data_IF_119473503469
#
_entry.id   IF_119473503469
#
_cell.length_a   1.000
_cell.length_b   1.000
_cell.length_c   1.000
_cell.angle_alpha   90.00
_cell.angle_beta   90.00
_cell.angle_gamma   90.00
#
_symmetry.space_group_name_H-M   'P 1'
#
loop_
_entity.id
_entity.type
_entity.pdbx_description
1 polymer ?
#
# COMPACT_ATOMS: atom_id res chain seq x y z
N UNK A 1 -3.48 10.23 -17.16
CA UNK A 1 -2.51 10.11 -16.43
C UNK A 1 -1.06 9.37 -16.87
N UNK A 2 -0.45 9.89 -18.12
CA UNK A 2 0.65 8.98 -18.76
C UNK A 2 1.65 8.17 -17.70
N UNK A 3 1.83 8.91 -16.80
CA UNK A 3 2.74 8.02 -16.35
C UNK A 3 2.08 6.69 -15.94
N UNK A 4 0.92 6.56 -15.02
CA UNK A 4 0.58 5.54 -14.81
C UNK A 4 0.09 4.39 -16.02
N UNK A 5 -0.41 5.16 -17.09
CA UNK A 5 -0.59 3.82 -18.21
C UNK A 5 0.98 3.66 -18.84
N UNK A 6 2.88 4.19 -17.97
CA UNK A 6 3.53 4.01 -18.61
C UNK A 6 4.14 2.64 -17.42
N UNK A 7 3.39 2.90 -16.66
CA UNK A 7 3.58 1.61 -15.37
C UNK A 7 3.00 0.62 -15.78
N UNK A 8 1.85 0.88 -15.92
CA UNK A 8 1.13 -0.31 -16.53
C UNK A 8 1.22 -1.46 -17.64
N UNK A 9 2.00 -0.77 -18.63
CA UNK A 9 2.37 -0.85 -19.85
C UNK A 9 3.54 -1.65 -19.04
N UNK A 10 4.64 -1.87 -18.60
CA UNK A 10 5.61 -1.78 -17.88
C UNK A 10 5.53 -2.64 -17.13
N UNK A 11 4.64 -3.13 -16.34
CA UNK A 11 4.08 -4.38 -15.37
C UNK A 11 3.48 -5.31 -17.00
N UNK A 12 2.54 -5.11 -17.49
CA UNK A 12 2.42 -6.07 -18.80
C UNK A 12 2.99 -6.73 -19.30
N UNK A 13 4.16 -6.14 -19.67
CA UNK A 13 5.17 -6.74 -20.31
C UNK A 13 6.21 -7.13 -19.38
N UNK A 14 6.55 -6.73 -18.06
CA UNK A 14 7.40 -7.41 -17.19
C UNK A 14 6.87 -8.81 -16.62
N UNK A 15 5.47 -8.77 -16.35
CA UNK A 15 4.82 -9.80 -15.19
C UNK A 15 4.40 -10.42 -16.25
N UNK A 16 4.21 -11.83 -15.95
CA UNK A 16 3.70 -13.28 -16.65
C UNK A 16 3.17 -13.82 -15.24
N UNK A 17 2.45 -14.61 -15.53
CA UNK A 17 1.23 -15.53 -14.58
C UNK A 17 1.91 -16.70 -14.41
N UNK A 18 2.66 -17.04 -14.83
CA UNK A 18 4.05 -18.33 -15.00
C UNK A 18 5.16 -17.73 -15.27
N UNK A 19 6.21 -18.55 -14.23
CA UNK A 19 7.15 -18.23 -13.75
C UNK A 19 8.19 -17.27 -13.16
N UNK A 20 9.43 -17.39 -12.43
CA UNK A 20 9.84 -16.37 -11.94
C UNK A 20 10.29 -14.85 -12.60
N UNK A 21 9.69 -14.05 -11.42
CA UNK A 21 9.50 -12.47 -12.07
C UNK A 21 11.17 -12.18 -12.25
N UNK A 22 12.04 -11.61 -13.48
CA UNK A 22 12.93 -11.28 -13.11
C UNK A 22 13.54 -10.27 -12.17
N UNK A 23 14.51 -9.99 -12.10
CA UNK A 23 15.70 -8.58 -11.55
C UNK A 23 15.11 -7.33 -12.06
N UNK A 24 15.80 -8.07 -13.76
CA UNK A 24 15.52 -6.82 -14.68
C UNK A 24 14.12 -5.92 -15.02
N UNK A 25 13.16 -6.80 -14.96
CA UNK A 25 11.95 -6.76 -15.02
C UNK A 25 11.43 -5.77 -13.87
N UNK A 26 11.47 -6.75 -12.12
CA UNK A 26 11.57 -5.57 -10.94
C UNK A 26 11.73 -4.30 -10.85
N UNK A 27 13.00 -4.08 -11.51
CA UNK A 27 14.20 -2.61 -11.11
C UNK A 27 13.65 -1.47 -12.49
N UNK A 28 12.91 -2.26 -13.48
CA UNK A 28 12.15 -1.51 -14.21
C UNK A 28 10.73 -0.73 -13.88
N UNK A 29 9.91 -1.63 -13.37
CA UNK A 29 8.60 -1.29 -13.03
C UNK A 29 8.89 -0.57 -11.47
N UNK A 30 9.62 -0.96 -10.82
CA UNK A 30 10.11 -0.08 -9.31
C UNK A 30 10.82 1.66 -10.08
N UNK A 31 11.59 1.48 -10.86
CA UNK A 31 12.15 2.89 -11.37
C UNK A 31 11.06 3.86 -12.28
N UNK A 32 9.63 3.34 -12.66
CA UNK A 32 8.90 3.40 -12.73
C UNK A 32 7.60 3.94 -11.88
N UNK A 33 7.66 3.08 -11.04
CA UNK A 33 6.78 3.57 -9.51
C UNK A 33 7.13 4.93 -9.11
N UNK A 34 8.74 5.03 -8.63
CA UNK A 34 9.21 6.23 -8.10
C UNK A 34 9.00 7.36 -8.67
N UNK A 35 8.88 7.04 -9.79
CA UNK A 35 8.20 8.45 -10.10
C UNK A 35 7.10 9.15 -10.41
N UNK A 36 5.86 8.26 -9.58
CA UNK A 36 4.66 8.35 -9.46
C UNK A 36 4.49 9.21 -8.53
N UNK A 37 3.72 10.16 -8.66
CA UNK A 37 3.66 12.00 -7.46
C UNK A 37 1.93 11.50 -7.32
N UNK A 38 1.42 12.28 -6.27
CA UNK A 38 -0.15 12.34 -6.01
C UNK A 38 -0.50 12.68 -7.30
N UNK A 39 -0.09 13.64 -7.49
CA UNK A 39 -1.20 14.72 -8.95
C UNK A 39 -1.16 13.67 -10.05
N UNK A 40 -0.45 12.73 -10.36
CA UNK A 40 -0.19 11.70 -11.17
C UNK A 40 -1.64 11.03 -10.93
N UNK A 41 -1.66 10.69 -9.61
CA UNK A 41 -2.66 9.87 -9.20
C UNK A 41 -4.09 10.46 -8.78
N UNK A 42 -4.11 11.94 -9.37
CA UNK A 42 -5.40 12.53 -8.57
C UNK A 42 -5.81 12.65 -7.07
N UNK A 43 -4.39 12.84 -6.61
CA UNK A 43 -4.47 12.90 -5.03
C UNK A 43 -3.57 14.10 -4.69
N UNK A 44 -3.50 15.13 -5.69
CA UNK A 44 -2.58 16.22 -4.84
C UNK A 44 -3.24 17.31 -3.75
N UNK A 45 -4.50 17.31 -3.98
CA UNK A 45 -4.95 17.69 -2.46
C UNK A 45 -5.07 16.99 -1.48
N UNK A 46 -5.17 15.90 -1.42
CA UNK A 46 -5.32 15.15 -0.05
C UNK A 46 -3.94 15.09 0.23
N UNK A 47 -2.77 15.39 -0.54
CA UNK A 47 -1.17 15.19 -0.21
C UNK A 47 -0.99 16.67 0.45
N UNK A 48 -1.52 18.00 0.19
CA UNK A 48 -1.90 18.98 0.53
C UNK A 48 -2.47 19.47 1.77
N UNK A 49 -3.55 18.49 2.00
CA UNK A 49 -3.99 18.63 3.16
C UNK A 49 -3.16 17.44 4.56
N UNK A 50 -2.44 16.58 3.89
CA UNK A 50 -2.01 15.84 5.08
C UNK A 50 -0.30 16.28 5.18
N UNK A 51 0.08 17.51 4.41
CA UNK A 51 1.50 18.32 4.57
C UNK A 51 1.17 19.44 5.66
N UNK A 52 -0.21 19.81 5.89
CA UNK A 52 -0.47 20.99 6.61
C UNK A 52 -1.09 20.81 7.76
N UNK A 53 -1.17 18.91 8.03
CA UNK A 53 -1.51 18.46 9.33
C UNK A 53 -0.57 18.68 10.30
N UNK A 54 -0.48 19.53 11.03
CA UNK A 54 0.52 20.16 11.53
C UNK A 54 0.26 18.85 13.60
N UNK A 55 0.93 19.22 14.18
CA UNK A 55 0.47 18.42 15.79
C UNK A 55 0.06 19.50 16.56
N UNK A 56 0.02 20.87 16.10
CA UNK A 56 -0.95 21.76 16.68
C UNK A 56 -2.64 21.65 16.31
N UNK A 57 -3.03 20.75 15.13
CA UNK A 57 -4.48 19.96 15.54
C UNK A 57 -5.08 19.01 16.04
N UNK A 58 -3.94 18.45 16.69
CA UNK A 58 -4.14 17.81 17.81
C UNK A 58 -5.13 18.26 18.66
N UNK A 59 -6.83 17.48 18.63
CA UNK A 59 -7.29 18.04 19.96
C UNK A 59 -6.38 18.18 20.94
N UNK A 60 -7.01 19.44 21.39
CA UNK A 60 -5.88 19.49 22.89
C UNK A 60 -6.69 18.48 23.81
N UNK A 61 -5.85 17.58 24.08
CA UNK A 61 -5.85 16.76 25.65
C UNK A 61 -6.59 18.11 26.57
N UNK A 62 -7.78 17.49 26.62
CA UNK A 62 -8.39 19.12 27.24
C UNK A 62 -9.72 19.11 27.29
N UNK A 63 -10.29 17.98 27.44
CA UNK A 63 -11.81 17.72 27.77
C UNK A 63 -12.47 16.82 27.58
N UNK A 64 -12.52 15.72 28.12
CA UNK A 64 -13.42 14.95 28.17
C UNK A 64 -14.29 15.33 28.31
N UNK A 65 -15.34 15.31 27.10
CA UNK A 65 -16.90 15.68 27.28
C UNK A 65 -17.58 14.38 26.74
N UNK A 66 -18.18 13.80 27.70
CA UNK A 66 -19.27 12.89 27.83
C UNK A 66 -20.31 13.13 27.20
N UNK A 67 -20.46 12.69 25.78
CA UNK A 67 -21.56 12.46 24.85
C UNK A 67 -20.86 13.08 23.70
N UNK A 68 -20.77 12.28 22.26
CA UNK A 68 -20.83 12.18 20.92
C UNK A 68 -20.12 11.14 20.29
N UNK A 69 -20.04 9.97 20.32
CA UNK A 69 -19.93 9.45 18.79
C UNK A 69 -18.99 8.90 18.88
N UNK A 70 -18.74 7.28 18.88
CA UNK A 70 -17.27 6.90 18.17
C UNK A 70 -16.82 7.52 16.89
N UNK A 71 -15.92 8.20 17.41
CA UNK A 71 -14.97 9.13 16.23
C UNK A 71 -14.52 7.20 15.28
N UNK A 72 -15.40 6.74 14.78
CA UNK A 72 -14.47 5.75 14.31
C UNK A 72 -13.63 6.41 13.07
N UNK A 73 -12.19 6.66 12.94
CA UNK A 73 -11.76 7.17 11.94
C UNK A 73 -12.21 7.00 10.55
N UNK A 74 -12.14 7.74 9.81
CA UNK A 74 -13.08 7.32 8.27
C UNK A 74 -12.08 5.95 7.46
N UNK A 75 -12.81 5.21 7.05
CA UNK A 75 -12.72 3.77 6.86
C UNK A 75 -11.03 3.75 5.32
N UNK A 76 -10.67 2.99 5.37
CA UNK A 76 -9.35 2.84 4.49
C UNK A 76 -10.01 2.83 3.14
N UNK A 77 -9.94 4.06 2.41
CA UNK A 77 -10.39 3.65 0.88
C UNK A 77 -9.22 3.20 -0.27
N UNK A 78 -10.11 2.19 -1.05
CA UNK A 78 -9.34 1.52 -1.73
C UNK A 78 -9.97 2.30 -3.01
N UNK A 79 -8.60 2.83 -4.21
CA UNK A 79 -8.81 3.14 -5.57
C UNK A 79 -8.01 2.08 -6.42
N UNK A 80 -8.85 1.38 -6.91
CA UNK A 80 -8.71 0.76 -7.92
C UNK A 80 -7.81 1.21 -9.44
N UNK A 81 -6.88 0.33 -10.04
CA UNK A 81 -6.23 1.33 -10.81
C UNK A 81 -6.46 0.23 -12.19
N UNK A 82 -6.04 -0.93 -12.10
CA UNK A 82 -5.83 -2.11 -13.06
C UNK A 82 -5.64 -3.23 -12.08
N UNK A 83 -6.43 -4.53 -13.01
CA UNK A 83 -6.52 -6.18 -12.95
C UNK A 83 -6.44 -6.84 -13.63
N UNK A 84 -5.47 -7.62 -13.90
CA UNK A 84 -5.54 -8.99 -14.62
C UNK A 84 -4.75 -9.99 -13.91
N UNK A 85 -4.96 -11.29 -14.67
CA UNK A 85 -4.36 -12.48 -14.27
C UNK A 85 -2.58 -12.19 -13.75
N UNK A 86 -2.08 -11.36 -14.18
CA UNK A 86 -0.65 -11.49 -14.54
C UNK A 86 -0.46 -10.30 -13.01
N UNK A 87 -1.53 -9.29 -12.42
CA UNK A 87 -0.49 -8.23 -11.88
C UNK A 87 -2.37 -7.33 -11.30
N UNK A 88 -2.15 -6.87 -10.06
CA UNK A 88 -3.36 -5.70 -9.71
C UNK A 88 -1.92 -4.80 -9.62
N UNK A 89 -3.12 -3.23 -9.35
CA UNK A 89 -2.57 -1.99 -9.41
C UNK A 89 -3.85 -1.45 -8.09
N UNK A 90 -3.43 -0.81 -6.90
CA UNK A 90 -4.32 -0.52 -6.33
C UNK A 90 -3.43 0.91 -5.45
N UNK A 91 -4.71 2.01 -4.61
CA UNK A 91 -3.82 2.82 -4.02
C UNK A 91 -4.66 2.75 -2.90
N UNK A 92 -4.25 2.43 -1.55
CA UNK A 92 -4.95 2.58 -0.25
C UNK A 92 -4.60 4.10 -0.07
N UNK A 93 -5.85 4.87 0.12
CA UNK A 93 -5.96 6.20 0.77
C UNK A 93 -6.49 5.61 2.46
N UNK A 94 -5.16 6.14 3.63
CA UNK A 94 -5.15 5.33 4.67
C UNK A 94 -5.63 7.13 5.87
N UNK A 95 -6.42 6.91 6.30
CA UNK A 95 -6.72 8.31 7.82
C UNK A 95 -5.76 7.93 8.47
N UNK A 96 -5.36 9.11 9.39
CA UNK A 96 -4.79 9.27 10.69
C UNK A 96 -4.95 7.55 11.43
N UNK A 97 -3.85 7.52 11.59
CA UNK A 97 -4.39 5.87 13.01
C UNK A 97 -4.82 4.81 12.57
N UNK A 98 -5.37 4.94 11.00
CA UNK A 98 -6.21 3.52 10.47
C UNK A 98 -4.80 2.55 9.87
N UNK A 99 -5.51 1.08 9.83
CA UNK A 99 -4.45 -0.31 10.50
C UNK A 99 -5.04 -0.96 9.20
N UNK A 100 -3.95 -1.21 8.65
CA UNK A 100 -4.16 -2.79 7.45
C UNK A 100 -3.07 -3.73 8.51
N UNK A 101 -4.33 -4.68 9.31
CA UNK A 101 -3.25 -5.84 10.01
C UNK A 101 -2.36 -6.47 9.03
N UNK A 102 -2.20 -7.18 10.23
CA UNK A 102 -0.88 -7.79 9.33
C UNK A 102 -1.21 -8.95 8.63
N UNK A 103 -1.17 -9.46 7.33
CA UNK A 103 -1.75 -10.17 6.47
C UNK A 103 -0.27 -10.87 5.65
N UNK A 104 -0.46 -11.83 5.05
CA UNK A 104 0.53 -12.51 4.23
C UNK A 104 0.20 -12.03 2.70
N UNK A 105 1.06 -12.43 1.92
CA UNK A 105 0.76 -12.35 0.44
C UNK A 105 1.27 -13.80 -0.14
N UNK A 106 0.26 -14.89 -0.31
CA UNK A 106 1.13 -16.41 -0.51
C UNK A 106 1.63 -16.61 -2.05
N UNK A 107 2.83 -16.56 -2.63
CA UNK A 107 3.05 -16.52 -3.92
C UNK A 107 3.65 -15.43 -4.55
N UNK A 108 3.06 -14.40 -3.58
CA UNK A 108 3.10 -13.02 -4.58
C UNK A 108 4.39 -12.00 -4.03
N UNK A 109 4.73 -11.20 -4.86
CA UNK A 109 5.38 -10.29 -5.44
C UNK A 109 4.85 -8.90 -5.03
N UNK A 110 4.91 -8.19 -4.01
CA UNK A 110 4.28 -6.91 -4.16
C UNK A 110 5.39 -5.61 -4.05
N UNK A 111 5.07 -4.88 -5.28
CA UNK A 111 5.86 -3.36 -5.02
C UNK A 111 5.00 -2.32 -4.43
N UNK A 112 5.58 -1.69 -3.25
CA UNK A 112 4.40 -0.55 -2.35
C UNK A 112 5.28 0.38 -2.33
N UNK A 113 4.50 1.56 -2.45
CA UNK A 113 5.16 3.02 -2.73
C UNK A 113 4.62 4.15 -1.86
N UNK A 114 4.98 4.70 -0.79
CA UNK A 114 4.37 6.01 -0.13
C UNK A 114 3.88 7.04 -1.19
N UNK A 115 2.75 7.84 -1.50
CA UNK A 115 2.59 8.74 -2.21
C UNK A 115 2.70 9.98 -1.78
N UNK A 116 2.39 9.59 -0.55
CA UNK A 116 2.26 11.01 0.37
C UNK A 116 2.17 10.57 2.17
N UNK A 117 2.19 11.37 3.12
CA UNK A 117 1.87 11.64 4.55
C UNK A 117 3.54 10.28 5.53
N UNK A 118 3.02 10.00 5.74
CA UNK A 118 3.78 8.98 6.79
C UNK A 118 3.21 7.55 7.49
N UNK A 119 3.98 6.67 7.18
CA UNK A 119 3.20 5.03 7.67
C UNK A 119 4.14 4.56 8.38
N UNK A 120 4.06 4.03 9.57
CA UNK A 120 4.92 2.67 9.91
C UNK A 120 4.49 1.54 9.53
N UNK A 121 5.52 0.73 9.28
CA UNK A 121 5.25 -0.30 8.36
C UNK A 121 6.03 -1.45 9.03
N UNK A 122 5.48 -2.79 9.29
CA UNK A 122 6.22 -3.82 9.89
C UNK A 122 6.15 -5.03 9.13
N UNK A 123 7.20 -5.93 9.34
CA UNK A 123 7.16 -6.69 8.13
C UNK A 123 7.91 -8.27 8.75
N UNK A 124 7.82 -9.59 8.71
CA UNK A 124 8.27 -10.57 8.65
C UNK A 124 8.23 -11.02 7.58
N UNK A 125 9.50 -12.23 8.01
CA UNK A 125 9.74 -13.71 7.03
C UNK A 125 9.53 -14.84 7.86
N UNK A 126 8.70 -15.83 7.40
CA UNK A 126 8.80 -17.38 8.19
C UNK A 126 10.18 -17.60 8.07
N UNK A 127 10.16 -18.01 9.79
CA UNK A 127 11.57 -19.13 10.04
C UNK A 127 11.29 -20.13 9.44
N UNK A 128 12.47 -20.55 8.47
CA UNK A 128 12.76 -22.44 7.90
C UNK A 128 12.97 -23.01 9.23
N UNK A 129 11.56 -23.95 9.73
CA UNK A 129 11.40 -25.07 10.78
C UNK A 129 12.02 -26.34 9.84
N UNK A 130 13.00 -27.05 10.55
CA UNK A 130 13.78 -28.38 9.35
C UNK A 130 12.56 -29.29 9.23
N UNK A 131 11.60 -29.39 10.38
CA UNK A 131 10.73 -30.68 10.31
C UNK A 131 9.17 -30.33 10.60
N UNK A 132 8.74 -28.50 9.88
CA UNK A 132 7.28 -28.78 9.68
C UNK A 132 7.47 -28.17 8.02
N UNK A 133 6.32 -28.97 7.50
CA UNK A 133 5.98 -28.37 5.81
C UNK A 133 5.62 -27.07 6.13
N UNK A 134 6.30 -26.12 5.85
CA UNK A 134 5.91 -24.57 5.73
C UNK A 134 4.10 -24.53 4.84
N UNK A 135 3.65 -25.40 3.96
CA UNK A 135 2.80 -25.29 3.43
C UNK A 135 0.98 -24.96 4.27
N UNK A 136 1.75 -25.47 5.81
CA UNK A 136 0.77 -25.31 7.00
C UNK A 136 0.72 -24.23 7.40
N UNK A 137 1.41 -23.84 7.72
CA UNK A 137 1.54 -21.86 8.45
C UNK A 137 1.17 -21.13 7.25
N UNK A 138 1.01 -21.18 6.03
CA UNK A 138 0.66 -19.79 4.94
C UNK A 138 -0.76 -19.88 5.12
N UNK A 139 -1.88 -20.81 5.50
CA UNK A 139 -3.53 -20.34 5.45
C UNK A 139 -3.18 -19.90 6.80
N UNK A 140 -2.88 -19.29 7.38
CA UNK A 140 -3.36 -19.27 8.76
C UNK A 140 -2.70 -17.44 8.70
N UNK A 141 -3.35 -16.64 7.75
CA UNK A 141 -3.37 -15.22 8.50
C UNK A 141 -4.36 -14.63 6.85
#
# INVERSE_FOLDING_TARGET
MPKIKSLSNACRVSFSPEGPISEEALERVRALLDMIRPLDVGLDNEAQIARNWSSSTRPSNGRRGRNGANQFAAPIKYLHIHECESFSMGIFCMPPSSVIPLHNHPGMTVLSKLLYGRLHAESYDWVDIPDHPIDQLQSEF
#
